data_IF_800707992456
#
_entry.id   IF_800707992456
#
_cell.length_a   1.000
_cell.length_b   1.000
_cell.length_c   1.000
_cell.angle_alpha   90.00
_cell.angle_beta   90.00
_cell.angle_gamma   90.00
#
_symmetry.space_group_name_H-M   'P 1'
#
loop_
_entity.id
_entity.type
_entity.pdbx_description
1 polymer ?
#
# COMPACT_ATOMS: atom_id res chain seq x y z
N UNK A 1 0.37 -8.19 -14.92
CA UNK A 1 0.86 -6.92 -14.55
C UNK A 1 0.00 -6.11 -14.28
N UNK A 2 -0.09 -5.36 -13.35
CA UNK A 2 -1.12 -4.20 -12.53
C UNK A 2 -1.17 -3.27 -13.67
N UNK A 3 -2.36 -2.67 -13.67
CA UNK A 3 -2.75 -1.49 -15.24
C UNK A 3 -2.42 0.11 -14.50
N UNK A 4 -1.53 -0.31 -13.28
CA UNK A 4 -1.01 1.22 -12.24
C UNK A 4 -0.24 0.35 -11.18
N UNK A 5 0.57 1.50 -10.79
CA UNK A 5 1.19 1.15 -9.49
C UNK A 5 0.71 1.24 -8.47
N UNK A 6 1.32 0.42 -7.24
CA UNK A 6 0.89 1.03 -5.73
C UNK A 6 0.65 2.47 -5.22
N UNK A 7 0.02 3.25 -5.75
CA UNK A 7 0.30 4.58 -5.15
C UNK A 7 -0.45 5.26 -3.62
N UNK A 8 1.01 5.60 -3.23
CA UNK A 8 1.42 5.94 -1.85
C UNK A 8 1.33 7.60 -1.76
N UNK A 9 0.23 8.36 -1.63
CA UNK A 9 0.11 10.02 -1.01
C UNK A 9 1.18 9.98 0.01
N UNK A 10 1.70 11.27 0.03
CA UNK A 10 2.36 11.85 1.94
C UNK A 10 2.48 12.89 1.72
N UNK A 11 1.65 13.00 2.50
CA UNK A 11 1.68 14.77 2.87
C UNK A 11 1.78 15.15 4.50
N UNK A 12 2.31 16.22 4.82
CA UNK A 12 2.17 16.85 6.26
C UNK A 12 1.39 17.85 5.93
N UNK A 13 0.48 18.11 6.95
CA UNK A 13 -0.24 19.51 7.52
C UNK A 13 -0.32 19.99 8.89
N UNK A 14 -1.18 20.90 9.04
CA UNK A 14 -1.57 21.69 10.01
C UNK A 14 -2.60 21.17 10.51
N UNK A 15 -3.16 21.21 11.97
CA UNK A 15 -4.32 20.89 12.54
C UNK A 15 -5.19 21.36 12.37
N UNK A 16 -5.14 22.70 11.59
CA UNK A 16 -6.43 23.03 10.30
C UNK A 16 -6.64 22.68 9.17
N UNK A 17 -5.69 21.65 8.87
CA UNK A 17 -5.97 21.41 7.49
C UNK A 17 -5.11 21.76 6.86
N UNK A 18 -4.04 22.31 6.32
CA UNK A 18 -3.14 23.46 5.55
C UNK A 18 -1.95 22.38 5.04
N UNK A 19 -1.38 22.58 4.12
CA UNK A 19 -0.70 21.73 3.47
C UNK A 19 0.76 22.86 3.52
N UNK A 20 1.01 23.93 3.51
CA UNK A 20 1.56 25.28 3.13
C UNK A 20 1.59 26.72 3.85
N UNK A 21 1.83 27.58 4.16
CA UNK A 21 0.90 28.87 4.56
C UNK A 21 1.26 29.43 2.82
N UNK A 22 0.77 31.02 2.93
CA UNK A 22 1.37 32.23 1.98
C UNK A 22 2.49 32.33 1.56
N UNK A 23 3.46 32.40 2.31
CA UNK A 23 4.82 33.05 2.57
C UNK A 23 5.65 32.10 1.60
N UNK A 24 6.90 32.94 0.49
CA UNK A 24 7.53 32.24 -0.37
C UNK A 24 8.53 31.57 0.23
N UNK A 25 8.63 31.38 1.33
CA UNK A 25 9.28 30.48 2.15
C UNK A 25 8.48 28.79 2.47
N UNK A 26 9.16 27.78 1.85
CA UNK A 26 8.74 26.63 2.41
C UNK A 26 8.04 26.42 4.10
N UNK A 27 6.62 26.28 4.09
CA UNK A 27 6.64 26.13 5.80
C UNK A 27 7.13 24.47 6.32
N UNK A 28 7.70 24.08 7.15
CA UNK A 28 7.79 22.87 7.90
C UNK A 28 7.01 22.60 8.69
N UNK A 29 6.02 21.83 8.18
CA UNK A 29 4.99 20.91 9.06
C UNK A 29 5.54 19.60 9.47
N UNK A 30 6.84 19.53 9.72
CA UNK A 30 7.28 18.02 9.86
C UNK A 30 8.53 18.12 10.83
N UNK A 31 8.80 17.45 11.51
CA UNK A 31 10.35 17.04 12.49
C UNK A 31 11.35 16.27 11.92
N UNK A 32 12.53 16.04 12.61
CA UNK A 32 13.16 15.16 12.07
C UNK A 32 12.87 13.69 11.58
N UNK A 33 12.14 12.96 12.87
CA UNK A 33 11.82 11.84 12.62
C UNK A 33 10.54 11.75 11.52
N UNK A 34 9.98 12.55 11.42
CA UNK A 34 8.98 12.38 10.09
C UNK A 34 9.13 12.29 9.17
N UNK A 35 10.60 13.35 8.82
CA UNK A 35 11.31 13.38 7.94
C UNK A 35 12.31 11.98 7.47
N UNK A 36 12.71 11.57 8.41
CA UNK A 36 13.43 10.21 8.39
C UNK A 36 12.69 9.21 8.19
N UNK A 37 11.35 9.13 8.27
CA UNK A 37 10.67 8.21 7.43
C UNK A 37 10.02 8.29 6.32
N UNK A 38 9.32 9.99 6.17
CA UNK A 38 9.47 10.12 4.44
C UNK A 38 10.99 9.77 3.77
N UNK A 39 12.07 9.86 4.33
CA UNK A 39 13.31 9.09 3.44
C UNK A 39 13.15 7.78 3.13
N UNK A 40 12.76 6.86 4.55
CA UNK A 40 12.72 5.58 4.41
C UNK A 40 11.57 4.76 3.42
N UNK A 41 10.08 5.91 3.26
CA UNK A 41 9.40 5.43 2.30
C UNK A 41 9.79 5.95 0.79
N UNK A 42 10.51 7.04 0.78
CA UNK A 42 11.19 7.16 -0.66
C UNK A 42 12.23 6.15 -0.87
N UNK A 43 13.15 5.70 0.17
CA UNK A 43 13.53 3.94 -0.49
C UNK A 43 12.95 2.85 -0.63
N UNK A 44 11.82 3.11 -0.31
CA UNK A 44 11.04 1.43 -0.96
C UNK A 44 10.36 2.17 -2.19
N UNK A 45 10.08 2.69 -2.87
CA UNK A 45 9.50 3.14 -3.63
C UNK A 45 9.86 3.22 -4.85
N UNK A 46 9.45 3.35 -6.30
CA UNK A 46 10.47 2.94 -8.00
C UNK A 46 9.82 4.82 -8.05
N UNK A 47 9.17 5.76 -8.17
CA UNK A 47 8.96 6.56 -8.09
C UNK A 47 8.58 7.65 -7.24
N UNK A 48 8.97 9.25 -6.93
CA UNK A 48 8.34 9.64 -6.62
C UNK A 48 7.54 11.11 -7.66
N UNK A 49 6.06 11.16 -7.18
CA UNK A 49 5.97 12.18 -7.88
C UNK A 49 5.32 13.48 -7.39
N UNK A 50 5.54 14.69 -7.89
CA UNK A 50 5.28 15.92 -7.60
C UNK A 50 4.69 16.85 -8.40
N UNK A 51 3.29 17.73 -8.45
CA UNK A 51 3.13 18.66 -9.13
C UNK A 51 4.19 19.68 -9.45
N UNK A 52 3.48 20.61 -10.65
CA UNK A 52 4.77 21.45 -10.95
C UNK A 52 4.48 23.04 -10.02
N UNK A 53 3.65 22.96 -9.39
CA UNK A 53 3.63 24.25 -8.33
C UNK A 53 4.04 23.90 -7.39
N UNK A 54 4.46 22.56 -6.73
CA UNK A 54 5.54 21.98 -6.04
C UNK A 54 6.70 22.36 -6.03
N UNK A 55 7.08 22.10 -7.85
CA UNK A 55 8.96 22.71 -8.14
C UNK A 55 8.74 24.03 -7.75
N UNK A 56 8.06 24.87 -8.69
CA UNK A 56 8.36 26.28 -8.65
C UNK A 56 8.82 26.62 -7.19
N UNK A 57 7.74 26.25 -5.99
CA UNK A 57 7.25 27.04 -4.52
C UNK A 57 8.61 26.60 -3.80
N UNK A 58 8.73 25.14 -4.00
CA UNK A 58 9.58 24.27 -2.86
C UNK A 58 11.33 24.03 -3.44
N UNK A 59 11.17 23.85 -5.12
CA UNK A 59 12.35 23.37 -5.79
C UNK A 59 12.96 22.08 -5.16
N UNK A 60 12.03 21.09 -4.68
CA UNK A 60 12.67 20.33 -4.02
C UNK A 60 14.16 19.35 -5.26
N UNK A 61 14.83 18.75 -4.19
CA UNK A 61 15.64 17.72 -4.76
C UNK A 61 14.75 16.18 -4.75
N UNK A 62 14.08 15.84 -3.86
CA UNK A 62 14.01 14.32 -4.63
C UNK A 62 14.71 13.39 -4.30
N UNK A 63 15.56 13.20 -3.53
CA UNK A 63 16.40 12.00 -3.13
C UNK A 63 16.21 11.81 -1.74
N UNK A 64 16.84 10.52 -1.82
CA UNK A 64 17.17 10.08 -0.52
C UNK A 64 18.32 10.28 0.10
N UNK A 65 18.30 10.87 1.33
CA UNK A 65 18.95 11.62 2.02
C UNK A 65 19.72 10.56 2.70
N UNK A 66 19.36 9.55 3.20
CA UNK A 66 20.48 8.38 3.94
C UNK A 66 20.97 8.11 2.97
N UNK A 67 22.75 7.85 3.13
CA UNK A 67 23.52 7.28 2.24
C UNK A 67 23.23 5.49 2.48
N UNK A 68 22.98 4.63 3.58
CA UNK A 68 22.54 3.46 3.56
C UNK A 68 21.48 2.97 3.16
N UNK A 69 20.30 3.98 3.18
CA UNK A 69 18.92 3.55 2.38
C UNK A 69 19.43 3.62 0.46
N UNK A 70 20.22 4.45 0.11
CA UNK A 70 20.67 4.58 -1.25
C UNK A 70 21.32 2.85 -1.22
N UNK A 71 22.41 2.27 -0.38
CA UNK A 71 23.17 1.73 -0.95
C UNK A 71 22.19 0.16 -1.18
N UNK A 72 21.77 -0.18 0.50
CA UNK A 72 20.24 -0.77 -0.08
C UNK A 72 19.48 -1.12 -1.10
N UNK A 73 18.74 0.34 -1.98
CA UNK A 73 18.31 0.09 -2.96
C UNK A 73 19.22 -0.49 -4.32
N UNK A 74 20.80 -0.11 -4.26
CA UNK A 74 21.34 -0.50 -5.15
C UNK A 74 22.19 -1.94 -4.75
N UNK A 75 21.79 -2.52 -4.02
CA UNK A 75 22.06 -3.97 -3.81
C UNK A 75 20.89 -4.71 -4.28
N UNK A 76 20.25 -4.65 -4.22
CA UNK A 76 19.05 -4.66 -4.54
C UNK A 76 18.56 -4.51 -6.51
N UNK A 77 19.64 -4.25 -6.76
CA UNK A 77 19.62 -3.92 -8.51
C UNK A 77 18.96 -3.02 -8.62
N UNK A 78 17.98 -1.77 -7.61
CA UNK A 78 17.56 -0.61 -8.15
C UNK A 78 18.97 0.75 -8.11
N UNK A 79 18.16 1.84 -8.84
CA UNK A 79 18.62 2.70 -8.68
C UNK A 79 18.33 3.67 -7.36
N UNK A 80 19.50 4.43 -7.07
CA UNK A 80 20.04 4.75 -5.80
C UNK A 80 18.81 5.90 -5.64
N UNK A 81 18.39 6.71 -6.59
CA UNK A 81 17.08 7.53 -5.68
C UNK A 81 16.14 6.52 -6.92
N UNK A 82 14.58 7.11 -6.33
CA UNK A 82 13.66 6.42 -7.56
C UNK A 82 13.46 7.58 -8.42
N UNK A 83 12.87 7.60 -9.33
CA UNK A 83 12.85 8.07 -10.90
C UNK A 83 11.83 9.33 -10.38
N UNK A 84 12.04 9.98 -10.46
CA UNK A 84 11.63 11.50 -10.67
C UNK A 84 10.52 12.01 -11.51
N UNK A 85 9.09 12.28 -11.18
CA UNK A 85 7.87 12.39 -12.00
C UNK A 85 7.22 13.45 -11.59
N UNK A 86 6.83 14.90 -12.28
CA UNK A 86 6.40 15.99 -12.74
C UNK A 86 5.12 16.01 -13.40
N UNK A 87 4.00 16.68 -13.20
CA UNK A 87 2.55 16.77 -13.99
C UNK A 87 2.59 18.29 -14.06
N UNK A 88 2.50 18.51 -15.11
CA UNK A 88 2.64 20.13 -15.69
C UNK A 88 0.99 20.54 -16.63
N UNK A 89 0.93 21.20 -16.60
CA UNK A 89 -0.58 21.49 -17.46
C UNK A 89 0.31 22.78 -18.38
N UNK A 90 0.86 23.60 -17.86
CA UNK A 90 1.63 24.91 -18.55
C UNK A 90 3.01 24.54 -19.02
N UNK A 91 3.68 23.65 -18.72
CA UNK A 91 5.24 23.35 -19.14
C UNK A 91 5.81 24.46 -18.47
N UNK A 92 5.89 25.69 -17.85
CA UNK A 92 6.44 26.68 -17.36
C UNK A 92 7.30 26.09 -15.84
N UNK A 93 8.24 25.07 -16.34
CA UNK A 93 9.19 24.68 -15.21
C UNK A 93 10.90 25.49 -15.64
N UNK A 94 11.40 25.69 -14.44
CA UNK A 94 13.09 26.37 -14.90
C UNK A 94 13.64 24.52 -15.36
N UNK A 95 14.26 24.80 -15.96
CA UNK A 95 15.89 23.51 -16.45
C UNK A 95 16.58 23.51 -15.04
N UNK A 96 16.81 24.65 -14.86
CA UNK A 96 17.70 25.06 -13.71
C UNK A 96 17.15 24.44 -12.11
N UNK A 97 16.19 24.49 -11.99
CA UNK A 97 15.31 23.65 -10.69
C UNK A 97 16.34 22.85 -10.16
N UNK A 98 16.84 22.34 -9.03
CA UNK A 98 16.82 21.16 -8.40
C UNK A 98 16.70 20.26 -8.68
N UNK A 99 14.92 20.18 -8.80
CA UNK A 99 14.34 18.68 -9.08
C UNK A 99 15.39 18.03 -10.10
N UNK A 100 15.24 19.11 -11.64
CA UNK A 100 16.28 18.88 -12.52
C UNK A 100 17.85 18.61 -12.09
N UNK A 101 18.67 19.18 -11.31
CA UNK A 101 20.00 19.12 -11.73
C UNK A 101 20.30 18.62 -10.55
N UNK A 102 19.75 18.18 -9.66
CA UNK A 102 20.48 17.26 -8.21
C UNK A 102 20.19 15.82 -8.79
N UNK A 103 20.97 15.02 -8.74
CA UNK A 103 21.41 13.80 -8.65
C UNK A 103 21.34 13.29 -10.18
N UNK A 104 21.48 11.91 -10.25
CA UNK A 104 21.47 10.86 -11.56
C UNK A 104 20.20 10.19 -12.26
N UNK A 105 19.28 10.33 -11.25
CA UNK A 105 17.85 9.85 -11.25
C UNK A 105 16.93 10.39 -12.82
N UNK A 106 16.94 9.45 -13.22
CA UNK A 106 15.62 9.67 -14.42
C UNK A 106 14.51 10.38 -14.28
N UNK A 107 14.02 11.62 -15.21
CA UNK A 107 13.51 12.83 -14.99
C UNK A 107 12.30 12.23 -15.71
N UNK A 108 10.95 12.42 -15.53
CA UNK A 108 9.63 12.37 -16.59
C UNK A 108 8.90 13.70 -16.06
N UNK A 109 8.08 14.11 -17.47
CA UNK A 109 7.54 15.35 -17.05
C UNK A 109 6.28 14.78 -18.26
N UNK A 110 5.63 14.98 -17.91
CA UNK A 110 4.17 14.70 -18.17
C UNK A 110 3.26 15.93 -18.44
N UNK A 111 3.01 16.36 -19.74
CA UNK A 111 2.05 17.30 -20.16
C UNK A 111 1.21 17.44 -21.17
N UNK A 112 -0.04 17.82 -21.09
CA UNK A 112 -0.74 17.73 -22.25
C UNK A 112 -0.07 18.73 -23.83
N UNK A 113 0.58 19.45 -23.80
CA UNK A 113 1.86 19.37 -24.75
C UNK A 113 2.86 19.77 -24.63
N UNK A 114 4.45 19.23 -24.97
CA UNK A 114 5.25 19.22 -24.76
C UNK A 114 6.06 20.51 -24.39
N UNK A 115 6.72 20.86 -23.27
CA UNK A 115 7.28 22.11 -23.05
C UNK A 115 8.39 22.16 -23.82
N UNK A 116 7.91 23.40 -24.30
CA UNK A 116 9.66 24.11 -24.87
C UNK A 116 10.77 24.06 -23.71
N UNK A 117 12.01 23.46 -24.41
CA UNK A 117 13.57 23.84 -23.15
C UNK A 117 13.70 22.93 -21.96
N UNK A 118 12.20 21.42 -21.96
CA UNK A 118 12.39 20.71 -20.84
C UNK A 118 13.38 19.27 -21.40
N UNK A 119 12.98 18.89 -22.97
CA UNK A 119 13.74 18.02 -23.13
C UNK A 119 15.15 17.58 -23.39
N UNK A 120 15.65 18.95 -23.05
CA UNK A 120 17.27 18.46 -22.47
C UNK A 120 17.61 18.18 -21.13
N UNK A 121 16.54 18.14 -20.62
CA UNK A 121 16.80 18.18 -18.47
C UNK A 121 15.85 16.78 -18.36
N UNK A 122 15.09 16.57 -19.12
CA UNK A 122 13.91 15.19 -19.08
C UNK A 122 12.98 14.70 -19.98
N UNK A 123 12.82 13.09 -19.87
CA UNK A 123 11.72 12.94 -20.42
C UNK A 123 10.44 13.09 -20.48
N UNK A 124 10.21 13.86 -21.54
CA UNK A 124 8.53 14.89 -21.93
C UNK A 124 7.93 13.71 -21.87
N UNK A 125 6.49 13.40 -21.56
CA UNK A 125 5.46 12.74 -22.12
C UNK A 125 3.83 13.26 -22.44
N UNK A 126 3.37 12.78 -23.30
CA UNK A 126 2.10 13.55 -23.53
C UNK A 126 1.21 12.88 -22.63
N UNK A 127 0.43 13.75 -21.84
CA UNK A 127 -0.94 12.87 -21.16
C UNK A 127 -1.85 14.05 -20.70
N UNK A 128 -2.82 13.68 -20.58
CA UNK A 128 -3.84 14.58 -20.21
C UNK A 128 -4.75 14.64 -18.80
N UNK A 129 -4.75 13.40 -18.14
CA UNK A 129 -4.71 12.65 -17.26
C UNK A 129 -4.13 11.76 -16.04
N UNK A 130 -4.00 11.95 -15.05
CA UNK A 130 -3.50 11.20 -14.18
C UNK A 130 -3.56 9.36 -14.37
N UNK A 131 -4.67 9.13 -14.76
CA UNK A 131 -4.82 7.37 -14.92
C UNK A 131 -3.92 7.62 -16.41
N UNK A 132 -3.32 8.19 -17.05
CA UNK A 132 -3.03 7.95 -18.39
C UNK A 132 -1.22 8.04 -17.77
N UNK A 133 -0.82 8.82 -16.57
CA UNK A 133 0.32 8.86 -16.39
C UNK A 133 0.15 8.18 -15.71
N UNK A 134 -0.11 6.98 -14.77
CA UNK A 134 -0.09 5.93 -13.49
C UNK A 134 -0.24 4.77 -14.91
N UNK A 135 -0.80 5.08 -15.78
CA UNK A 135 -0.73 3.71 -16.87
C UNK A 135 0.64 3.70 -17.43
N UNK A 136 1.22 4.68 -17.95
CA UNK A 136 2.67 4.75 -18.41
C UNK A 136 3.75 4.59 -17.32
N UNK A 137 3.31 4.66 -16.14
CA UNK A 137 4.11 4.87 -15.12
C UNK A 137 4.41 3.62 -14.60
N UNK A 138 3.37 2.34 -15.03
CA UNK A 138 2.89 0.94 -14.99
C UNK A 138 3.78 0.13 -15.76
N UNK A 139 3.46 0.64 -17.18
CA UNK A 139 4.12 0.45 -18.49
C UNK A 139 5.79 0.49 -18.48
N UNK A 140 6.59 1.44 -17.91
CA UNK A 140 7.92 1.45 -17.30
C UNK A 140 8.20 0.93 -16.37
N UNK A 141 7.35 -0.17 -15.63
CA UNK A 141 7.84 -0.88 -14.82
C UNK A 141 7.76 -0.56 -12.81
N UNK A 142 7.15 0.72 -13.10
CA UNK A 142 6.86 1.07 -11.42
C UNK A 142 6.13 0.62 -11.00
N UNK A 143 6.53 -0.23 -9.72
CA UNK A 143 5.15 -0.43 -9.09
C UNK A 143 4.98 0.38 -7.99
N UNK A 144 5.84 0.70 -7.09
CA UNK A 144 5.19 1.88 -6.43
C UNK A 144 5.92 3.13 -6.61
N UNK A 145 4.78 4.02 -6.35
CA UNK A 145 4.50 5.31 -6.61
C UNK A 145 4.51 5.88 -5.30
N UNK A 146 5.23 7.03 -5.04
CA UNK A 146 4.87 8.00 -3.73
C UNK A 146 4.48 9.42 -4.74
N UNK A 147 3.42 10.04 -3.96
CA UNK A 147 3.31 11.34 -4.19
C UNK A 147 3.13 12.26 -3.18
N UNK A 148 3.72 13.28 -2.94
CA UNK A 148 4.38 14.09 -1.97
C UNK A 148 3.86 15.66 -1.93
N UNK A 149 3.28 15.55 -3.21
CA UNK A 149 2.10 17.39 -3.11
C UNK A 149 1.84 17.72 -4.41
N UNK A 150 1.38 18.74 -4.09
CA UNK A 150 0.27 19.81 -4.64
C UNK A 150 -0.84 19.14 -4.59
N UNK A 151 -1.29 20.13 -3.92
CA UNK A 151 -2.70 20.52 -3.43
C UNK A 151 -3.59 19.82 -4.15
N UNK A 152 -3.96 19.81 -5.71
CA UNK A 152 -4.33 19.88 -6.86
C UNK A 152 -4.11 18.50 -7.09
N UNK A 153 -3.07 17.87 -7.30
CA UNK A 153 -2.57 15.88 -7.54
C UNK A 153 -3.15 15.43 -6.39
N UNK A 154 -3.01 15.73 -5.39
CA UNK A 154 -3.75 15.03 -4.30
C UNK A 154 -5.33 14.96 -4.19
N UNK A 155 -5.82 16.24 -4.62
CA UNK A 155 -6.76 16.58 -4.45
C UNK A 155 -7.75 15.62 -5.86
N UNK A 156 -7.44 15.37 -7.03
CA UNK A 156 -7.42 14.57 -8.20
C UNK A 156 -6.91 13.20 -7.96
N UNK A 157 -5.92 12.42 -7.32
CA UNK A 157 -6.04 11.44 -7.32
C UNK A 157 -7.02 10.69 -6.28
N UNK A 158 -7.58 11.24 -5.21
CA UNK A 158 -8.23 11.04 -4.01
C UNK A 158 -9.64 11.07 -4.73
N UNK A 159 -9.94 12.40 -5.70
CA UNK A 159 -11.21 12.50 -6.51
C UNK A 159 -12.11 11.42 -7.12
N UNK A 160 -10.64 10.71 -8.06
CA UNK A 160 -10.77 9.68 -8.72
C UNK A 160 -10.22 8.10 -8.34
N UNK A 161 -10.57 8.13 -7.11
CA UNK A 161 -10.16 6.70 -6.27
C UNK A 161 -8.54 6.11 -6.79
N UNK A 162 -7.92 7.09 -7.49
CA UNK A 162 -6.82 6.40 -7.90
C UNK A 162 -5.23 5.88 -7.10
N UNK A 163 -5.75 6.64 -5.50
CA UNK A 163 -4.81 6.69 -4.54
C UNK A 163 -5.12 5.23 -3.87
N UNK A 164 -4.05 4.26 -3.84
CA UNK A 164 -3.83 3.26 -2.68
C UNK A 164 -3.87 3.54 -1.13
N UNK A 165 -3.20 4.52 -0.72
CA UNK A 165 -2.73 5.14 0.64
C UNK A 165 -2.45 6.16 0.92
N UNK A 166 -2.77 6.98 1.89
CA UNK A 166 -2.58 8.20 2.47
C UNK A 166 -2.07 8.14 3.70
N UNK A 167 -0.70 8.69 3.98
CA UNK A 167 0.34 8.69 5.16
C UNK A 167 0.34 10.10 5.30
N UNK A 168 -0.33 10.50 6.44
CA UNK A 168 -0.97 12.08 6.57
C UNK A 168 0.02 12.14 7.73
N UNK A 169 0.70 13.12 8.07
CA UNK A 169 1.51 13.59 8.64
C UNK A 169 0.94 15.36 9.85
N UNK A 170 0.28 15.08 10.80
CA UNK A 170 -0.14 16.62 11.34
C UNK A 170 0.65 16.78 12.52
N UNK A 171 1.51 17.97 11.96
CA UNK A 171 1.80 19.04 13.11
C UNK A 171 1.09 19.35 13.95
N UNK A 172 2.07 19.68 15.02
CA UNK A 172 0.96 20.81 16.06
C UNK A 172 1.46 21.94 16.08
N UNK A 173 0.15 22.45 14.96
CA UNK A 173 0.62 24.29 14.69
C UNK A 173 -0.99 24.60 13.91
N UNK A 174 -0.95 25.85 13.96
CA UNK A 174 -2.39 26.33 13.16
C UNK A 174 -1.88 27.02 12.14
N UNK A 175 -2.22 27.02 10.47
CA UNK A 175 -1.90 28.17 9.74
C UNK A 175 -2.89 29.40 9.45
N UNK A 176 -4.20 29.36 9.33
CA UNK A 176 -5.61 29.99 10.12
C UNK A 176 -5.74 30.55 8.62
N UNK A 177 -5.18 31.01 7.70
CA UNK A 177 -4.55 32.05 6.44
C UNK A 177 -5.75 31.20 5.26
N UNK A 178 -7.10 31.74 4.58
CA UNK A 178 -8.10 31.13 4.73
C UNK A 178 -7.35 30.95 2.79
N UNK A 179 -6.37 31.84 2.37
CA UNK A 179 -6.01 31.99 1.60
C UNK A 179 -4.46 30.90 1.05
N UNK A 180 -3.98 30.39 2.49
CA UNK A 180 -2.91 29.17 2.46
C UNK A 180 -3.73 27.87 1.55
N UNK A 181 -3.17 27.19 0.72
CA UNK A 181 -3.26 25.38 0.19
C UNK A 181 -3.74 25.01 1.20
N UNK A 182 -4.79 24.53 0.87
CA UNK A 182 -5.44 23.13 1.68
C UNK A 182 -5.43 21.92 1.41
N UNK A 183 -5.64 20.43 2.30
CA UNK A 183 -5.31 18.99 1.91
C UNK A 183 -6.75 19.32 1.55
N UNK A 184 -7.57 19.63 0.10
CA UNK A 184 -8.89 19.20 0.03
C UNK A 184 -9.09 18.01 -1.23
N UNK A 185 -9.64 17.28 -0.72
CA UNK A 185 -9.92 15.68 -1.19
C UNK A 185 -11.00 15.14 -0.92
N UNK A 186 -11.64 14.89 -1.77
CA UNK A 186 -12.82 13.50 -1.19
C UNK A 186 -12.53 12.39 -1.87
N UNK A 187 -12.15 11.20 -0.81
CA UNK A 187 -12.24 9.77 -1.03
C UNK A 187 -13.16 9.15 -2.16
N UNK A 188 -13.42 8.31 -3.29
CA UNK A 188 -14.28 8.09 -3.67
C UNK A 188 -14.57 6.59 -2.68
N UNK A 189 -14.20 6.13 -1.72
CA UNK A 189 -14.80 5.39 -0.29
C UNK A 189 -14.60 5.76 0.92
N UNK A 190 -14.77 5.18 2.11
CA UNK A 190 -14.16 5.58 3.57
C UNK A 190 -13.12 4.90 3.50
N UNK A 191 -11.97 5.72 3.76
CA UNK A 191 -11.11 5.26 4.44
C UNK A 191 -10.69 4.81 5.87
N UNK A 192 -9.88 3.43 5.27
CA UNK A 192 -9.52 2.46 6.52
C UNK A 192 -8.53 2.80 7.44
N UNK A 193 -8.53 3.32 8.82
CA UNK A 193 -7.28 3.64 9.62
C UNK A 193 -6.49 2.32 9.92
N UNK A 194 -5.46 2.33 9.10
CA UNK A 194 -4.34 1.16 9.22
C UNK A 194 -3.16 1.30 10.62
N UNK A 195 -3.21 2.43 10.50
CA UNK A 195 -2.26 2.60 12.32
C UNK A 195 -2.47 4.54 12.33
N UNK A 196 -2.02 4.26 13.80
CA UNK A 196 -1.51 5.35 14.36
C UNK A 196 -0.04 5.88 14.94
N UNK A 197 0.37 6.80 14.76
CA UNK A 197 2.09 6.94 15.00
C UNK A 197 2.03 8.25 15.60
N UNK A 198 2.62 8.60 16.68
CA UNK A 198 2.77 9.63 17.20
C UNK A 198 4.87 9.98 17.47
N UNK A 199 5.46 10.71 16.20
CA UNK A 199 6.45 11.41 16.47
C UNK A 199 6.88 12.39 17.36
N UNK A 200 7.09 12.83 18.30
CA UNK A 200 7.47 13.59 19.07
C UNK A 200 6.46 14.78 19.04
N UNK A 201 4.97 14.30 18.90
CA UNK A 201 4.15 15.73 18.91
C UNK A 201 3.69 15.93 17.35
N UNK A 202 4.04 15.32 16.27
CA UNK A 202 3.79 15.29 15.05
C UNK A 202 3.06 13.57 15.02
N UNK A 203 1.70 13.31 14.69
CA UNK A 203 1.09 12.89 14.47
C UNK A 203 0.73 12.18 13.26
N UNK A 204 1.43 10.72 12.75
CA UNK A 204 1.40 10.12 11.72
C UNK A 204 -0.04 9.25 11.42
N UNK A 205 -1.18 9.16 10.26
CA UNK A 205 -1.95 8.63 10.29
C UNK A 205 -1.75 7.83 9.12
N UNK A 206 -2.30 6.61 9.06
CA UNK A 206 -2.21 5.78 7.59
C UNK A 206 -3.44 5.12 7.70
N UNK A 207 -3.70 5.76 6.18
CA UNK A 207 -5.14 5.61 5.98
C UNK A 207 -4.79 4.59 4.30
N UNK A 208 -5.83 3.39 4.34
CA UNK A 208 -5.89 2.67 3.50
C UNK A 208 -7.29 3.27 2.21
N UNK A 209 -6.88 3.27 0.96
CA UNK A 209 -8.09 4.42 0.33
C UNK A 209 -8.77 3.34 -0.91
N UNK A 210 -7.95 2.12 -0.89
CA UNK A 210 -8.23 1.14 -1.84
C UNK A 210 -8.42 -0.33 -1.33
N UNK A 211 -9.52 -0.71 -2.13
CA UNK A 211 -9.81 -2.61 -1.76
C UNK A 211 -8.87 -2.99 -1.94
N UNK A 212 -7.76 -3.35 -2.79
CA UNK A 212 -6.10 -3.91 -3.08
C UNK A 212 -5.60 -3.43 -2.07
N UNK A 213 -5.69 -2.37 -1.37
CA UNK A 213 -4.53 -1.27 0.08
C UNK A 213 -5.06 -2.72 1.20
N UNK A 214 -6.73 -2.37 1.46
CA UNK A 214 -7.03 -3.18 2.59
C UNK A 214 -6.63 -4.67 2.52
N UNK A 215 -6.91 -5.22 1.31
CA UNK A 215 -6.78 -6.98 1.50
C UNK A 215 -4.83 -6.91 1.49
N UNK A 216 -4.37 -6.26 0.89
CA UNK A 216 -2.91 -6.28 1.48
C UNK A 216 -2.55 -6.72 2.45
N UNK A 217 -3.14 -5.25 3.39
CA UNK A 217 -2.33 -5.08 4.81
C UNK A 217 -3.07 -6.24 5.58
N UNK A 218 -4.30 -6.61 5.29
CA UNK A 218 -4.96 -7.86 6.26
C UNK A 218 -4.16 -9.34 6.07
N UNK A 219 -3.97 -9.57 4.63
CA UNK A 219 -2.81 -10.49 4.28
C UNK A 219 -1.69 -10.37 4.98
N UNK A 220 -1.01 -9.36 4.78
CA UNK A 220 0.39 -9.12 5.57
C UNK A 220 0.28 -9.63 6.87
N UNK A 221 -1.19 -9.29 7.73
CA UNK A 221 -1.51 -9.51 9.28
C UNK A 221 -1.37 -11.09 9.16
N UNK A 222 -2.69 -12.05 8.35
CA UNK A 222 -2.30 -13.24 8.22
C UNK A 222 -1.01 -13.99 8.30
N UNK A 223 -0.12 -13.42 6.97
CA UNK A 223 1.32 -14.35 7.00
C UNK A 223 2.14 -13.69 8.44
N UNK A 224 1.93 -12.64 8.93
CA UNK A 224 2.48 -12.65 10.72
C UNK A 224 2.02 -13.52 11.48
N UNK A 225 1.07 -13.93 11.66
CA UNK A 225 0.16 -14.45 12.15
C UNK A 225 1.02 -16.24 11.79
N UNK A 226 1.33 -16.58 10.68
CA UNK A 226 2.18 -17.71 9.80
C UNK A 226 3.23 -17.80 10.65
N UNK A 227 4.20 -16.60 11.03
CA UNK A 227 5.47 -16.62 11.56
C UNK A 227 4.99 -17.39 12.86
N UNK A 228 3.98 -17.38 13.81
CA UNK A 228 4.12 -17.49 15.56
C UNK A 228 4.01 -19.29 15.39
N UNK A 229 3.76 -20.02 14.20
CA UNK A 229 3.19 -21.61 14.24
C UNK A 229 4.36 -22.13 14.90
N UNK A 230 4.17 -23.01 16.00
CA UNK A 230 5.31 -24.43 15.84
C UNK A 230 5.25 -24.79 14.33
N UNK A 231 7.28 -24.91 15.14
CA UNK A 231 7.59 -25.94 13.75
C UNK A 231 7.23 -27.18 13.49
N UNK A 232 6.97 -27.30 12.41
CA UNK A 232 6.34 -29.15 12.35
C UNK A 232 7.42 -29.27 10.04
N UNK A 233 7.82 -30.19 9.96
CA UNK A 233 8.44 -30.80 9.32
C UNK A 233 7.33 -31.47 7.90
N UNK A 234 6.08 -31.75 8.47
CA UNK A 234 5.19 -32.22 7.60
C UNK A 234 3.40 -31.34 7.53
N UNK A 235 3.61 -30.20 7.76
CA UNK A 235 2.69 -29.12 7.49
C UNK A 235 3.06 -27.62 7.09
N UNK A 236 2.42 -27.36 6.80
CA UNK A 236 2.36 -25.29 6.32
C UNK A 236 2.41 -24.99 7.47
N UNK A 237 3.03 -23.76 7.66
CA UNK A 237 2.97 -22.88 8.69
C UNK A 237 2.15 -21.84 7.99
N UNK A 238 0.56 -21.97 8.41
CA UNK A 238 -0.51 -20.95 7.60
C UNK A 238 -0.92 -19.76 8.84
N UNK A 239 -1.10 -18.34 8.73
CA UNK A 239 -2.11 -17.59 9.93
C UNK A 239 -3.19 -17.33 8.44
N UNK A 240 -4.10 -16.84 9.78
CA UNK A 240 -5.81 -16.36 9.29
C UNK A 240 -6.24 -15.53 10.21
N UNK A 241 -6.74 -14.05 9.62
CA UNK A 241 -7.72 -13.11 10.29
C UNK A 241 -8.68 -13.16 9.34
N UNK A 242 -10.18 -12.68 10.59
CA UNK A 242 -11.26 -12.29 9.90
C UNK A 242 -11.61 -10.92 10.40
N UNK A 243 -12.09 -10.39 9.28
CA UNK A 243 -12.04 -8.87 9.47
C UNK A 243 -13.68 -8.63 8.72
N UNK A 244 -14.24 -7.87 9.92
CA UNK A 244 -15.79 -7.29 9.46
C UNK A 244 -16.26 -6.29 8.17
N UNK A 245 -17.10 -5.96 7.72
CA UNK A 245 -17.44 -5.49 6.59
C UNK A 245 -17.23 -4.04 6.78
N UNK A 246 -16.56 -3.60 7.75
CA UNK A 246 -15.80 -2.41 8.58
C UNK A 246 -14.58 -1.95 8.01
N UNK A 247 -14.35 -3.01 8.08
CA UNK A 247 -12.62 -3.32 8.05
C UNK A 247 -12.06 -3.59 9.42
N UNK A 248 -12.75 -4.06 10.59
CA UNK A 248 -12.05 -3.86 11.55
C UNK A 248 -12.01 -5.31 11.98
N UNK A 249 -11.07 -5.74 12.50
CA UNK A 249 -10.40 -7.42 12.96
C UNK A 249 -11.68 -7.97 13.66
N UNK A 250 -11.82 -9.08 13.57
CA UNK A 250 -13.19 -10.28 14.74
C UNK A 250 -12.08 -10.90 15.79
N UNK A 251 -11.35 -11.51 14.71
CA UNK A 251 -10.69 -12.68 15.15
C UNK A 251 -9.47 -13.09 14.32
N UNK A 252 -8.29 -13.36 15.08
CA UNK A 252 -7.17 -14.30 13.73
C UNK A 252 -6.87 -15.27 14.96
N UNK A 253 -6.19 -16.47 14.16
CA UNK A 253 -5.75 -17.45 14.51
C UNK A 253 -4.42 -17.41 13.18
N UNK A 254 -3.75 -18.93 14.01
CA UNK A 254 -2.83 -19.73 13.27
C UNK A 254 -2.51 -21.07 13.62
N UNK A 255 -1.50 -21.60 12.62
CA UNK A 255 -1.11 -22.91 12.16
C UNK A 255 -1.18 -23.65 13.86
N UNK A 256 -1.54 -25.02 14.48
CA UNK A 256 -1.21 -25.53 15.41
C UNK A 256 -0.85 -24.36 16.68
N UNK A 257 -1.66 -23.75 16.69
CA UNK A 257 -2.66 -22.85 17.91
C UNK A 257 -3.00 -23.41 19.00
N UNK A 258 -3.69 -24.37 19.02
CA UNK A 258 -4.88 -24.97 20.23
C UNK A 258 -4.08 -26.51 19.74
N UNK A 259 -4.30 -27.24 18.84
CA UNK A 259 -3.75 -28.40 18.51
C UNK A 259 -2.85 -29.07 17.77
N UNK A 260 -1.91 -30.08 17.47
CA UNK A 260 -0.97 -30.18 16.21
C UNK A 260 -1.46 -30.45 14.97
N UNK A 261 -2.62 -30.09 14.72
CA UNK A 261 -3.33 -30.43 13.57
C UNK A 261 -4.44 -29.22 13.17
N UNK A 262 -4.58 -28.47 14.02
CA UNK A 262 -5.71 -26.89 14.01
C UNK A 262 -5.04 -26.62 12.76
N UNK A 263 -5.66 -26.29 11.71
CA UNK A 263 -5.42 -25.41 10.63
C UNK A 263 -5.94 -24.05 10.98
N UNK A 264 -4.86 -22.77 10.16
CA UNK A 264 -5.45 -21.35 11.11
C UNK A 264 -6.53 -20.63 10.69
N UNK A 265 -7.74 -20.99 9.69
CA UNK A 265 -8.63 -20.55 9.68
C UNK A 265 -9.79 -21.40 10.22
N UNK A 266 -9.22 -22.54 10.59
CA UNK A 266 -10.17 -23.03 11.75
C UNK A 266 -10.06 -22.67 13.55
N UNK A 267 -8.88 -22.51 14.02
CA UNK A 267 -8.10 -21.78 14.82
C UNK A 267 -8.64 -20.46 15.10
N UNK A 268 -9.01 -19.83 13.80
CA UNK A 268 -9.87 -18.50 13.95
C UNK A 268 -11.00 -17.95 14.11
N UNK A 269 -12.09 -19.07 13.19
CA UNK A 269 -13.15 -19.37 13.66
C UNK A 269 -13.86 -19.88 14.96
N UNK A 270 -12.86 -20.28 15.44
CA UNK A 270 -13.61 -21.38 16.97
C UNK A 270 -13.29 -20.01 17.77
N UNK A 271 -12.91 -19.02 17.97
CA UNK A 271 -12.96 -18.13 18.87
C UNK A 271 -13.85 -17.06 18.53
N UNK A 272 -15.03 -17.32 17.47
CA UNK A 272 -16.14 -16.26 17.61
C UNK A 272 -17.61 -17.27 17.19
N UNK A 273 -18.31 -16.43 18.00
CA UNK A 273 -19.68 -17.03 18.42
C UNK A 273 -19.80 -17.60 16.41
N UNK A 274 -20.50 -18.54 15.87
CA UNK A 274 -21.37 -19.05 15.01
C UNK A 274 -22.12 -17.79 14.86
N UNK A 275 -23.08 -17.45 15.39
CA UNK A 275 -23.86 -16.52 15.45
C UNK A 275 -23.67 -14.78 15.29
N UNK A 276 -22.54 -14.68 15.77
CA UNK A 276 -21.79 -13.62 15.38
C UNK A 276 -22.30 -12.79 13.82
N UNK A 277 -23.29 -11.94 13.64
CA UNK A 277 -23.99 -11.04 12.64
C UNK A 277 -22.83 -10.39 12.23
N UNK A 278 -21.58 -10.32 12.47
CA UNK A 278 -20.24 -9.48 11.65
C UNK A 278 -19.58 -10.47 10.38
N UNK A 279 -20.26 -11.65 10.95
CA UNK A 279 -19.52 -13.18 9.64
C UNK A 279 -20.13 -12.80 8.73
N UNK A 280 -21.64 -12.46 8.21
CA UNK A 280 -22.63 -12.18 7.19
C UNK A 280 -21.94 -11.64 5.84
N UNK A 281 -21.15 -10.30 6.34
CA UNK A 281 -20.03 -9.55 5.69
C UNK A 281 -18.86 -9.67 6.18
N UNK A 282 -18.32 -10.18 6.51
CA UNK A 282 -16.70 -10.93 6.56
C UNK A 282 -16.01 -11.32 5.57
N UNK A 283 -14.85 -10.83 5.24
CA UNK A 283 -13.72 -11.62 5.09
C UNK A 283 -12.81 -11.86 5.75
N UNK A 284 -12.54 -13.29 5.31
CA UNK A 284 -10.90 -14.23 5.70
C UNK A 284 -10.02 -13.95 5.09
N UNK A 285 -8.77 -13.57 5.78
CA UNK A 285 -7.68 -13.42 5.12
C UNK A 285 -7.10 -14.78 5.19
N UNK A 286 -6.06 -15.60 4.27
CA UNK A 286 -5.09 -16.59 4.59
C UNK A 286 -3.86 -16.45 3.94
N UNK A 287 -3.18 -17.05 4.30
CA UNK A 287 -1.37 -16.70 4.48
C UNK A 287 -1.16 -18.41 2.69
N UNK A 288 -1.92 -18.82 2.87
CA UNK A 288 -2.40 -20.37 2.09
C UNK A 288 -3.65 -20.43 1.81
N UNK A 289 -3.86 -20.89 0.61
CA UNK A 289 -4.68 -21.22 -0.05
C UNK A 289 -6.05 -21.99 1.40
N UNK A 290 -6.97 -21.58 1.86
CA UNK A 290 -7.71 -22.83 2.49
C UNK A 290 -8.18 -23.86 2.03
N UNK A 291 -7.48 -25.49 2.76
CA UNK A 291 -7.86 -26.46 1.69
C UNK A 291 -9.38 -26.74 1.68
N UNK A 292 -9.25 -28.17 0.85
CA UNK A 292 -10.44 -28.15 0.11
C UNK A 292 -10.87 -29.89 1.05
N UNK A 293 -9.52 -30.50 1.13
CA UNK A 293 -9.52 -31.84 1.80
C UNK A 293 -8.07 -32.01 2.74
N UNK A 294 -9.01 -32.68 3.71
CA UNK A 294 -8.26 -32.93 4.87
C UNK A 294 -8.02 -34.45 5.80
N UNK A 295 -7.04 -35.03 5.51
CA UNK A 295 -7.07 -35.94 6.66
C UNK A 295 -7.00 -36.14 7.99
N UNK A 296 -6.21 -34.77 8.49
CA UNK A 296 -6.54 -34.85 10.08
C UNK A 296 -7.47 -34.19 10.36
N UNK A 297 -8.82 -34.10 9.78
CA UNK A 297 -9.96 -33.60 10.64
C UNK A 297 -11.14 -33.98 9.73
N UNK A 298 -12.66 -33.84 10.21
CA UNK A 298 -13.49 -34.33 8.56
C UNK A 298 -14.06 -33.63 8.06
N UNK A 299 -13.58 -32.15 8.12
CA UNK A 299 -14.18 -30.74 7.80
C UNK A 299 -12.92 -30.18 7.24
N UNK A 300 -13.02 -30.02 6.05
CA UNK A 300 -11.51 -28.62 5.56
C UNK A 300 -12.48 -27.47 5.65
N UNK A 301 -11.07 -26.41 5.71
CA UNK A 301 -11.39 -25.37 5.63
C UNK A 301 -12.34 -24.72 5.11
N UNK A 302 -12.34 -24.74 3.40
CA UNK A 302 -13.12 -24.33 2.50
C UNK A 302 -15.10 -24.79 3.04
N UNK A 303 -14.78 -25.65 3.89
CA UNK A 303 -15.91 -25.58 4.24
C UNK A 303 -16.22 -25.55 5.45
N UNK A 304 -15.93 -25.22 6.35
CA UNK A 304 -16.00 -24.55 7.96
C UNK A 304 -16.18 -22.73 7.13
N UNK A 305 -15.48 -22.35 6.39
CA UNK A 305 -15.68 -21.05 5.78
C UNK A 305 -16.71 -20.64 5.91
N UNK A 306 -17.76 -21.88 4.79
CA UNK A 306 -19.08 -21.44 3.78
C UNK A 306 -19.57 -21.95 5.38
N UNK A 307 -19.67 -22.56 6.11
CA UNK A 307 -20.56 -23.33 7.11
C UNK A 307 -20.46 -21.96 8.01
N UNK A 308 -19.99 -21.01 8.12
CA UNK A 308 -19.55 -19.97 9.00
C UNK A 308 -20.41 -18.35 8.42
N UNK A 309 -21.12 -18.87 7.04
CA UNK A 309 -21.47 -17.84 6.21
C UNK A 309 -20.26 -16.59 5.88
N UNK A 310 -19.14 -16.46 5.95
CA UNK A 310 -18.35 -15.36 5.53
C UNK A 310 -18.27 -15.58 3.81
N UNK A 311 -18.53 -14.67 3.14
CA UNK A 311 -18.82 -14.08 1.77
C UNK A 311 -17.40 -14.06 0.99
N UNK A 312 -16.42 -13.64 1.53
CA UNK A 312 -15.34 -13.26 1.01
C UNK A 312 -14.09 -14.34 1.73
N UNK A 313 -12.84 -14.13 1.22
CA UNK A 313 -11.46 -15.30 1.24
C UNK A 313 -10.99 -14.86 0.17
N UNK A 314 -9.78 -13.91 0.92
CA UNK A 314 -8.75 -13.54 0.33
C UNK A 314 -7.45 -14.22 0.47
N UNK A 315 -6.30 -14.35 -0.56
CA UNK A 315 -4.97 -15.35 0.09
C UNK A 315 -4.05 -15.25 -0.90
N UNK A 316 -3.10 -15.17 -0.29
CA UNK A 316 -1.62 -15.06 -0.71
C UNK A 316 -1.09 -16.53 -1.81
N UNK A 317 -0.90 -17.47 -1.01
CA UNK A 317 -0.35 -18.41 -1.85
C UNK A 317 -1.24 -19.65 -2.24
N UNK A 318 -0.93 -19.89 -3.12
CA UNK A 318 -2.00 -21.00 -4.17
C UNK A 318 -1.50 -22.45 -2.84
N UNK A 319 -1.71 -23.50 -2.78
CA UNK A 319 -1.12 -24.75 -1.72
C UNK A 319 -0.62 -25.30 -3.10
N UNK A 320 0.84 -25.37 -3.26
CA UNK A 320 1.15 -26.19 -3.96
C UNK A 320 1.20 -27.48 -3.82
N UNK A 321 1.51 -28.57 -5.06
CA UNK A 321 1.13 -30.09 -4.66
C UNK A 321 2.04 -30.77 -4.36
N UNK A 322 2.28 -30.76 -2.86
CA UNK A 322 3.78 -31.14 -2.04
C UNK A 322 2.56 -32.11 -0.96
N UNK A 323 1.13 -31.90 -0.68
CA UNK A 323 0.76 -32.52 0.48
C UNK A 323 -0.50 -32.72 -0.02
N UNK A 324 -1.58 -32.20 -0.83
CA UNK A 324 -2.51 -32.16 -1.42
C UNK A 324 -3.23 -31.43 -2.72
N UNK A 325 -3.62 -32.04 -3.84
CA UNK A 325 -4.18 -30.70 -5.26
C UNK A 325 -5.19 -29.60 -4.52
N UNK A 326 -4.57 -28.46 -4.45
CA UNK A 326 -5.74 -27.50 -4.02
C UNK A 326 -6.60 -27.23 -5.12
N UNK A 327 -7.68 -27.38 -4.70
CA UNK A 327 -9.25 -26.80 -5.24
C UNK A 327 -10.24 -26.23 -4.30
N UNK A 328 -9.53 -25.57 -3.02
CA UNK A 328 -9.89 -24.94 -1.83
C UNK A 328 -10.63 -23.52 -2.49
N UNK A 329 -10.07 -22.78 -3.29
CA UNK A 329 -10.67 -21.82 -3.86
C UNK A 329 -11.66 -22.17 -4.72
N UNK A 330 -11.47 -23.03 -5.91
CA UNK A 330 -12.71 -23.35 -6.86
C UNK A 330 -14.16 -24.04 -5.77
N UNK A 331 -13.91 -24.73 -4.99
CA UNK A 331 -15.14 -24.92 -4.24
C UNK A 331 -15.91 -23.93 -3.31
N UNK A 332 -14.86 -22.62 -2.65
CA UNK A 332 -15.28 -21.48 -2.05
C UNK A 332 -16.57 -20.77 -3.37
N UNK A 333 -15.48 -20.72 -4.72
CA UNK A 333 -15.88 -19.82 -5.62
C UNK A 333 -17.31 -20.78 -5.90
N UNK A 334 -17.59 -22.10 -6.36
CA UNK A 334 -18.50 -22.68 -6.80
C UNK A 334 -19.58 -22.70 -5.73
N UNK A 335 -19.18 -22.37 -4.52
CA UNK A 335 -20.51 -21.84 -3.66
C UNK A 335 -21.06 -20.60 -2.99
N UNK A 336 -20.67 -19.92 -4.45
CA UNK A 336 -20.81 -18.34 -4.26
C UNK A 336 -19.84 -17.62 -3.58
N UNK A 337 -19.13 -18.22 -2.84
CA UNK A 337 -18.01 -16.91 -2.07
C UNK A 337 -17.31 -15.84 -2.99
N UNK A 338 -16.60 -14.59 -2.82
CA UNK A 338 -15.72 -14.48 -3.44
C UNK A 338 -14.31 -14.64 -2.71
N UNK A 339 -13.68 -14.57 -3.87
CA UNK A 339 -12.08 -15.61 -3.78
C UNK A 339 -11.30 -14.93 -4.42
N UNK A 340 -10.12 -14.25 -3.84
CA UNK A 340 -9.13 -13.07 -4.06
C UNK A 340 -8.05 -13.90 -3.79
N UNK A 341 -7.17 -13.85 -5.03
CA UNK A 341 -5.38 -14.31 -4.80
C UNK A 341 -4.98 -12.68 -5.02
N UNK A 342 -3.58 -12.44 -3.85
CA UNK A 342 -3.01 -11.56 -4.06
C UNK A 342 -1.59 -11.84 -4.01
N UNK A 343 -1.44 -12.05 -5.51
CA UNK A 343 0.31 -12.78 -5.97
C UNK A 343 0.84 -11.97 -5.44
N UNK A 344 1.34 -10.53 -5.21
CA UNK A 344 2.67 -9.89 -4.53
C UNK A 344 2.98 -10.29 -3.39
N UNK A 345 2.16 -11.46 -2.68
CA UNK A 345 2.71 -11.49 -1.22
C UNK A 345 2.92 -13.12 -1.43
N UNK A 346 2.96 -13.59 -2.35
CA UNK A 346 3.37 -15.11 -2.63
C UNK A 346 4.95 -15.57 -2.37
N UNK A 347 6.09 -14.39 -2.44
CA UNK A 347 6.71 -14.87 -1.76
C UNK A 347 7.29 -14.76 -0.54
N UNK A 348 6.84 -13.52 0.04
CA UNK A 348 6.45 -13.14 1.42
C UNK A 348 5.94 -14.23 2.32
N UNK A 349 4.28 -14.98 2.09
CA UNK A 349 3.97 -16.30 2.34
C UNK A 349 5.03 -17.36 2.50
N UNK A 350 5.32 -17.81 1.11
CA UNK A 350 6.76 -18.92 0.68
C UNK A 350 7.20 -19.04 2.37
N UNK A 351 8.16 -17.75 2.03
CA UNK A 351 9.58 -17.18 2.83
C UNK A 351 9.27 -18.52 4.34
N UNK A 352 8.14 -18.44 4.75
CA UNK A 352 7.78 -18.68 6.36
C UNK A 352 7.80 -20.44 6.16
N UNK A 353 7.92 -20.50 5.10
CA UNK A 353 7.52 -22.08 4.61
C UNK A 353 8.77 -22.72 4.10
N UNK A 354 9.92 -21.73 3.95
CA UNK A 354 10.98 -22.28 3.18
C UNK A 354 11.77 -23.39 4.01
N UNK A 355 11.63 -23.99 4.87
CA UNK A 355 12.22 -24.86 5.73
C UNK A 355 11.56 -26.17 4.79
N UNK A 356 10.13 -26.15 4.17
CA UNK A 356 9.73 -27.33 3.91
C UNK A 356 9.35 -27.23 2.02
N UNK A 357 10.41 -26.46 1.40
CA UNK A 357 10.29 -25.95 -0.04
C UNK A 357 11.64 -26.62 -0.67
#
# INVERSE_FOLDING_TARGET
MTSQPYTLLSCAVSIDGYLDDTTPQRLLLSNEADFDRVDQIRAGCDAILVGANTIRRDDPRLVIRDPARRAARVARGLPPNPLKVTVTAAGDLDPGSRFFRVGTSEKLVYSPSPPAGLASVATVVAADDLRTVLADLAGRGVRRLMVEGGATILAELLAEGLADELQLAIAPRFVGDPGAPRFTGVPGRAPLLASVTNLDGVVVLRYLLSQAAVDRHWLEAAIGEARRCPPAWTAFSVGAVIVDAAGREIVRGYSRETDPHVHAEEAALAKVDPADPRLAGATIYSSLEPCSLRKSRPAPCATLIRAAGIPRVVYAWREPTLFVDGRGAEDLEAAGVEVVQVPELVDEARAVNAHLL
#
